data_IF_038933738524
#
_entry.id   IF_038933738524
#
_cell.length_a   1.000
_cell.length_b   1.000
_cell.length_c   1.000
_cell.angle_alpha   90.00
_cell.angle_beta   90.00
_cell.angle_gamma   90.00
#
_symmetry.space_group_name_H-M   'P 1'
#
loop_
_entity.id
_entity.type
_entity.pdbx_description
1 polymer ?
#
# COMPACT_ATOMS: atom_id res chain seq x y z
N UNK A 1 -1.11 -39.78 -15.74
CA UNK A 1 -0.55 -38.26 -16.32
C UNK A 1 -1.26 -37.37 -16.66
N UNK A 2 -2.46 -37.34 -16.99
CA UNK A 2 -3.06 -36.13 -17.46
C UNK A 2 -3.98 -35.36 -16.46
N UNK A 3 -4.46 -35.64 -15.00
CA UNK A 3 -4.84 -34.88 -14.17
C UNK A 3 -3.94 -34.13 -13.65
N UNK A 4 -2.87 -34.28 -13.38
CA UNK A 4 -1.58 -33.62 -12.71
C UNK A 4 -1.22 -32.25 -13.63
N UNK A 5 -1.35 -32.50 -14.90
CA UNK A 5 -0.61 -31.75 -15.54
C UNK A 5 -1.98 -30.45 -16.15
N UNK A 6 -3.07 -30.82 -16.56
CA UNK A 6 -4.14 -30.25 -16.35
C UNK A 6 -4.38 -29.09 -14.98
N UNK A 7 -4.35 -29.73 -13.73
CA UNK A 7 -4.05 -28.89 -12.80
C UNK A 7 -2.67 -28.07 -12.80
N UNK A 8 -1.58 -27.91 -12.92
CA UNK A 8 -0.65 -27.30 -13.23
C UNK A 8 -0.74 -26.40 -13.74
N UNK A 9 -1.26 -26.34 -15.46
CA UNK A 9 -2.11 -25.70 -16.65
C UNK A 9 -3.00 -24.70 -16.08
N UNK A 10 -3.84 -24.87 -14.92
CA UNK A 10 -4.58 -23.92 -14.66
C UNK A 10 -3.80 -23.09 -13.76
N UNK A 11 -2.84 -23.60 -12.14
CA UNK A 11 -2.12 -23.02 -11.40
C UNK A 11 -1.25 -22.16 -12.16
N UNK A 12 -0.52 -22.20 -13.32
CA UNK A 12 0.10 -21.30 -13.99
C UNK A 12 -1.01 -20.15 -14.66
N UNK A 13 -2.08 -20.23 -15.50
CA UNK A 13 -3.00 -19.41 -15.62
C UNK A 13 -3.34 -18.52 -14.88
N UNK A 14 -3.77 -19.15 -13.35
CA UNK A 14 -4.29 -18.20 -12.26
C UNK A 14 -3.31 -17.15 -11.73
N UNK A 15 -2.11 -17.79 -11.28
CA UNK A 15 -0.66 -17.28 -11.02
C UNK A 15 -0.35 -15.72 -12.42
N UNK A 16 -0.18 -16.47 -13.74
CA UNK A 16 -0.05 -15.19 -14.86
C UNK A 16 -1.58 -14.27 -14.13
N UNK A 17 -2.19 -14.35 -14.15
CA UNK A 17 -3.48 -13.23 -14.19
C UNK A 17 -3.76 -12.74 -13.04
N UNK A 18 -3.00 -13.02 -11.75
CA UNK A 18 -2.99 -12.30 -10.63
C UNK A 18 -1.58 -11.59 -11.15
N UNK A 19 -0.52 -11.99 -11.66
CA UNK A 19 0.56 -10.90 -11.74
C UNK A 19 -0.05 -9.86 -12.66
N UNK A 20 -0.76 -10.28 -13.88
CA UNK A 20 -0.81 -9.40 -14.79
C UNK A 20 -1.95 -8.32 -14.12
N UNK A 21 -2.71 -8.87 -13.33
CA UNK A 21 -3.76 -7.52 -12.49
C UNK A 21 -3.10 -6.46 -11.23
N UNK A 22 -1.99 -7.27 -11.01
CA UNK A 22 -1.53 -6.23 -9.49
C UNK A 22 -0.46 -6.39 -9.41
N UNK A 23 0.71 -6.66 -10.69
CA UNK A 23 1.84 -5.99 -10.84
C UNK A 23 2.25 -5.26 -11.55
N UNK A 24 1.60 -5.92 -13.07
CA UNK A 24 1.87 -5.15 -14.72
C UNK A 24 0.93 -4.23 -14.63
N UNK A 25 -0.15 -4.11 -13.63
CA UNK A 25 -1.31 -3.06 -14.11
C UNK A 25 -1.05 -1.81 -14.86
N UNK A 26 -1.66 -1.36 -16.14
CA UNK A 26 -2.00 -0.54 -17.06
C UNK A 26 -0.84 0.61 -16.92
N UNK A 27 0.32 0.72 -16.60
CA UNK A 27 0.99 1.78 -16.76
C UNK A 27 2.38 1.49 -17.69
N UNK A 28 2.53 1.98 -19.34
CA UNK A 28 3.21 1.37 -19.92
C UNK A 28 4.69 0.32 -19.46
N UNK A 29 4.95 -0.86 -19.63
CA UNK A 29 6.22 -1.36 -20.18
C UNK A 29 6.86 -1.91 -18.78
N UNK A 30 6.81 -1.21 -17.93
CA UNK A 30 7.86 -1.16 -16.78
C UNK A 30 7.95 -3.01 -16.38
N UNK A 31 6.87 -3.80 -15.57
CA UNK A 31 6.90 -4.38 -15.14
C UNK A 31 6.15 -5.99 -15.83
N UNK A 32 6.45 -5.59 -18.13
CA UNK A 32 6.62 -7.01 -18.48
C UNK A 32 7.41 -8.15 -18.20
N UNK A 33 8.78 -7.79 -17.36
CA UNK A 33 9.51 -8.54 -17.42
C UNK A 33 9.03 -9.88 -16.11
N UNK A 34 8.33 -9.46 -15.46
CA UNK A 34 7.88 -10.50 -14.33
C UNK A 34 7.09 -11.63 -14.99
N UNK A 35 6.68 -11.20 -16.06
CA UNK A 35 5.20 -12.52 -16.88
C UNK A 35 6.13 -13.26 -17.07
N UNK A 36 7.18 -12.83 -18.17
CA UNK A 36 8.45 -13.42 -18.73
C UNK A 36 9.28 -14.31 -17.75
N UNK A 37 9.51 -13.64 -16.86
CA UNK A 37 10.15 -14.44 -15.55
C UNK A 37 9.15 -15.89 -15.42
N UNK A 38 8.31 -15.89 -15.26
CA UNK A 38 7.16 -17.12 -14.18
C UNK A 38 6.62 -17.49 -15.66
N UNK A 39 6.92 -17.37 -17.06
CA UNK A 39 6.54 -17.64 -18.48
C UNK A 39 8.11 -19.05 -18.52
N UNK A 40 9.41 -18.59 -17.79
CA UNK A 40 10.77 -18.66 -18.04
C UNK A 40 10.57 -20.05 -17.04
N UNK A 41 10.49 -19.72 -16.04
CA UNK A 41 10.44 -20.59 -15.00
C UNK A 41 9.44 -21.92 -14.84
N UNK A 42 8.20 -21.63 -15.48
CA UNK A 42 7.28 -22.90 -15.79
C UNK A 42 7.70 -24.23 -17.36
N UNK A 43 8.65 -23.10 -18.16
CA UNK A 43 8.87 -23.99 -19.79
C UNK A 43 10.57 -24.04 -18.60
N UNK A 44 11.53 -23.90 -18.24
CA UNK A 44 12.59 -24.78 -17.59
C UNK A 44 12.05 -25.74 -17.28
N UNK A 45 11.03 -25.65 -16.08
CA UNK A 45 11.05 -26.65 -15.12
C UNK A 45 10.27 -27.73 -15.93
N UNK A 46 9.64 -27.98 -17.27
CA UNK A 46 8.84 -28.62 -18.16
C UNK A 46 9.12 -29.95 -17.94
N UNK A 47 10.52 -30.74 -18.11
CA UNK A 47 10.78 -31.72 -18.25
C UNK A 47 11.79 -32.17 -16.87
N UNK A 48 10.85 -31.50 -15.71
CA UNK A 48 11.74 -31.84 -14.34
C UNK A 48 10.69 -33.33 -14.40
N UNK A 49 11.72 -34.04 -14.44
CA UNK A 49 11.06 -36.02 -13.64
C UNK A 49 10.61 -36.23 -12.05
N UNK A 50 11.44 -35.36 -11.45
CA UNK A 50 11.30 -35.32 -10.02
C UNK A 50 9.97 -35.00 -9.28
N UNK A 51 8.91 -35.84 -9.22
CA UNK A 51 7.64 -35.54 -8.68
C UNK A 51 7.49 -34.87 -7.69
N UNK A 52 8.59 -34.70 -6.25
CA UNK A 52 8.71 -34.24 -5.31
C UNK A 52 8.69 -32.77 -5.77
N UNK A 53 10.35 -32.50 -6.45
CA UNK A 53 9.93 -31.26 -7.05
C UNK A 53 8.91 -30.40 -7.58
N UNK A 54 8.07 -31.38 -8.78
CA UNK A 54 6.68 -30.95 -9.25
C UNK A 54 5.77 -30.41 -8.34
N UNK A 55 5.40 -31.24 -7.43
CA UNK A 55 4.50 -30.87 -6.32
C UNK A 55 5.21 -29.52 -5.28
N UNK A 56 6.08 -29.59 -5.12
CA UNK A 56 7.06 -28.17 -4.17
C UNK A 56 6.41 -27.42 -5.10
N UNK A 57 7.00 -27.01 -6.50
CA UNK A 57 7.09 -25.69 -7.42
C UNK A 57 5.62 -25.57 -7.65
N UNK A 58 4.41 -26.23 -7.84
CA UNK A 58 3.18 -26.25 -7.98
C UNK A 58 2.26 -25.85 -6.38
N UNK A 59 2.79 -26.54 -5.94
CA UNK A 59 2.43 -25.70 -3.85
C UNK A 59 2.90 -23.90 -4.18
N UNK A 60 4.21 -23.71 -4.10
CA UNK A 60 4.62 -22.82 -4.67
C UNK A 60 3.99 -21.41 -5.52
N UNK A 61 3.79 -21.50 -6.11
CA UNK A 61 2.83 -21.54 -7.29
C UNK A 61 1.34 -21.00 -6.90
N UNK A 62 0.85 -21.94 -5.77
CA UNK A 62 -0.69 -21.43 -5.48
C UNK A 62 -0.31 -20.41 -4.37
N UNK A 63 0.56 -20.94 -3.70
CA UNK A 63 0.79 -19.97 -2.35
C UNK A 63 0.98 -18.34 -2.28
N UNK A 64 2.09 -18.26 -3.29
CA UNK A 64 1.88 -17.33 -4.16
C UNK A 64 1.23 -16.39 -4.80
N UNK A 65 0.18 -17.24 -5.75
CA UNK A 65 -1.14 -16.80 -6.01
C UNK A 65 -1.83 -15.99 -5.37
N UNK A 66 -1.98 -17.12 -3.97
CA UNK A 66 -2.85 -16.92 -2.88
C UNK A 66 -2.27 -15.83 -1.91
N UNK A 67 -1.08 -15.57 -1.90
CA UNK A 67 -0.73 -14.44 -0.82
C UNK A 67 -0.99 -13.09 -2.43
N UNK A 68 -0.24 -13.02 -3.41
CA UNK A 68 -0.84 -11.44 -3.77
C UNK A 68 -2.15 -11.41 -4.36
N UNK A 69 -2.96 -11.90 -4.04
CA UNK A 69 -4.89 -11.54 -4.17
C UNK A 69 -5.14 -11.38 -3.07
N UNK A 70 -4.35 -11.92 -1.89
CA UNK A 70 -4.93 -11.27 -0.65
C UNK A 70 -4.51 -10.27 -0.29
N UNK A 71 -3.20 -9.62 -0.05
CA UNK A 71 -2.64 -8.42 -0.40
C UNK A 71 -3.03 -7.29 -0.54
N UNK A 72 -3.44 -7.30 -1.85
CA UNK A 72 -4.30 -6.40 -2.92
C UNK A 72 -5.75 -6.31 -2.39
N UNK A 73 -6.07 -7.41 -2.04
CA UNK A 73 -7.14 -7.45 -1.37
C UNK A 73 -8.07 -6.61 -0.25
N UNK A 74 -6.62 -6.96 0.60
CA UNK A 74 -6.95 -6.11 1.99
C UNK A 74 -5.94 -4.31 2.19
N UNK A 75 -5.60 -4.23 0.71
CA UNK A 75 -5.41 -2.97 0.16
C UNK A 75 -6.64 -2.24 -0.26
N UNK A 76 -7.13 -2.93 -0.90
CA UNK A 76 -8.69 -2.43 -1.56
C UNK A 76 -9.40 -2.34 -0.32
N UNK A 77 -9.57 -2.81 0.52
CA UNK A 77 -10.78 -2.60 1.66
C UNK A 77 -9.96 -2.13 2.43
N UNK A 78 -8.56 -1.55 2.54
CA UNK A 78 -8.13 -0.48 3.81
C UNK A 78 -8.50 1.11 3.08
N UNK A 79 -8.61 0.65 1.64
CA UNK A 79 -8.93 1.56 0.86
C UNK A 79 -10.44 2.16 0.67
N UNK A 80 -11.38 1.62 0.79
CA UNK A 80 -12.77 1.54 0.80
C UNK A 80 -12.92 2.03 2.54
N UNK A 81 -12.78 1.85 3.57
CA UNK A 81 -12.64 2.26 4.23
C UNK A 81 -11.89 3.93 5.05
N UNK A 82 -11.19 3.94 3.85
CA UNK A 82 -10.54 5.60 3.79
C UNK A 82 -9.36 5.40 4.72
N UNK A 83 -9.22 4.50 5.62
CA UNK A 83 -7.94 4.22 6.59
C UNK A 83 -6.24 4.61 5.84
N UNK A 84 -6.44 4.46 4.88
CA UNK A 84 -4.96 4.67 3.53
C UNK A 84 -5.12 5.81 2.90
N UNK A 85 -6.18 6.56 3.13
CA UNK A 85 -6.00 7.82 1.79
C UNK A 85 -5.71 8.90 2.39
N UNK A 86 -4.57 9.46 2.01
CA UNK A 86 -4.00 11.07 2.97
C UNK A 86 -5.29 12.16 2.23
N UNK A 87 -5.81 12.35 2.76
CA UNK A 87 -7.22 13.30 2.99
C UNK A 87 -6.48 14.58 3.86
N UNK A 88 -5.24 14.59 3.18
CA UNK A 88 -4.86 16.46 4.66
C UNK A 88 -5.26 17.10 3.23
N UNK A 89 -5.50 17.40 1.96
CA UNK A 89 -5.85 17.90 1.01
C UNK A 89 -7.26 18.68 1.07
N UNK A 90 -7.87 17.44 1.41
CA UNK A 90 -9.65 17.44 1.20
C UNK A 90 -10.07 17.91 2.96
N UNK A 91 -8.96 18.08 4.07
CA UNK A 91 -9.39 18.32 5.23
C UNK A 91 -8.55 20.06 5.37
N UNK A 92 -7.34 20.32 4.42
CA UNK A 92 -6.96 21.71 4.26
C UNK A 92 -7.98 22.33 3.68
N UNK A 93 -8.66 22.05 2.71
CA UNK A 93 -9.81 22.56 2.31
C UNK A 93 -11.08 22.85 3.19
N UNK A 94 -11.67 21.78 3.58
CA UNK A 94 -12.53 22.13 4.08
C UNK A 94 -12.55 23.14 5.66
N UNK A 95 -11.43 22.71 6.44
CA UNK A 95 -10.66 23.52 7.43
C UNK A 95 -10.32 25.28 6.98
N UNK A 96 -9.96 25.39 5.75
CA UNK A 96 -10.15 26.85 5.37
C UNK A 96 -11.20 27.18 4.88
N UNK A 97 -12.34 26.90 4.52
CA UNK A 97 -13.53 27.24 4.24
C UNK A 97 -14.17 27.81 5.53
N UNK A 98 -14.26 26.78 6.43
CA UNK A 98 -14.48 26.64 8.13
C UNK A 98 -13.86 28.22 8.73
N UNK A 99 -12.71 27.96 8.53
CA UNK A 99 -11.97 29.82 9.05
C UNK A 99 -12.50 30.49 8.28
N UNK A 100 -12.53 30.79 7.18
CA UNK A 100 -12.40 31.71 6.20
C UNK A 100 -14.18 32.51 6.99
N UNK A 101 -15.26 31.28 7.13
CA UNK A 101 -16.60 31.78 7.95
C UNK A 101 -16.76 32.62 8.80
N UNK A 102 -15.74 32.16 9.83
CA UNK A 102 -15.25 33.14 11.03
C UNK A 102 -14.32 34.10 10.85
N UNK A 103 -13.93 34.70 9.91
CA UNK A 103 -12.89 35.43 9.48
C UNK A 103 -11.63 35.40 10.37
N UNK A 104 -11.31 34.12 10.29
CA UNK A 104 -10.19 33.31 10.83
C UNK A 104 -9.59 32.99 9.04
N UNK A 105 -8.12 33.29 9.06
CA UNK A 105 -6.75 32.61 7.95
C UNK A 105 -6.68 31.30 8.72
N UNK A 106 -6.20 29.92 8.02
CA UNK A 106 -5.98 29.26 8.29
C UNK A 106 -4.36 29.19 8.32
N UNK A 107 -3.71 28.87 9.32
CA UNK A 107 -2.01 29.03 9.00
C UNK A 107 -1.50 27.59 8.21
N UNK A 108 -0.76 27.89 7.11
CA UNK A 108 -0.35 26.83 6.40
C UNK A 108 0.74 25.64 7.28
N UNK A 109 0.82 25.86 8.60
CA UNK A 109 1.75 24.91 9.12
C UNK A 109 0.53 23.58 10.32
N UNK A 110 -0.65 24.17 10.51
CA UNK A 110 -1.76 23.54 10.95
C UNK A 110 -2.40 22.58 10.91
N UNK A 111 -2.01 21.62 9.83
CA UNK A 111 -2.79 20.90 9.25
C UNK A 111 -2.48 19.38 10.46
N UNK A 112 -3.06 19.43 11.49
CA UNK A 112 -2.86 17.90 11.84
C UNK A 112 -4.14 17.03 11.69
N UNK A 113 -3.04 16.02 10.99
CA UNK A 113 -2.70 14.79 10.71
C UNK A 113 -4.18 13.56 12.00
N UNK A 114 -5.00 13.14 10.91
CA UNK A 114 -5.64 12.47 10.87
C UNK A 114 -5.30 10.73 10.42
N UNK A 115 -3.91 10.48 10.38
CA UNK A 115 -3.59 9.69 10.14
C UNK A 115 -2.82 8.46 11.21
N UNK A 116 -3.60 7.52 11.85
CA UNK A 116 -3.36 6.92 13.18
C UNK A 116 -2.42 6.12 13.11
N UNK A 117 -1.47 6.27 12.19
CA UNK A 117 -0.35 5.22 12.07
C UNK A 117 1.04 6.16 12.13
N UNK A 118 1.36 7.66 12.42
CA UNK A 118 2.54 8.46 12.41
C UNK A 118 2.74 8.80 13.44
N UNK A 119 3.80 8.37 14.65
CA UNK A 119 3.82 9.20 15.74
C UNK A 119 4.62 10.48 15.38
N UNK A 120 3.96 11.36 15.92
CA UNK A 120 4.32 12.60 15.42
C UNK A 120 4.72 14.10 16.84
N UNK A 121 4.95 13.12 17.75
CA UNK A 121 4.70 14.07 19.13
C UNK A 121 6.01 15.08 19.59
N UNK A 122 7.25 15.18 18.15
CA UNK A 122 8.20 15.91 18.65
C UNK A 122 7.86 17.13 17.48
N UNK A 123 7.05 17.03 16.35
CA UNK A 123 7.10 17.96 15.83
C UNK A 123 5.17 18.88 16.44
N UNK A 124 4.56 18.20 16.52
CA UNK A 124 3.79 18.69 17.55
C UNK A 124 4.34 19.87 18.52
N UNK A 125 5.05 19.29 19.47
CA UNK A 125 5.77 19.90 20.02
C UNK A 125 6.46 21.58 19.65
N UNK A 126 6.91 21.07 18.48
CA UNK A 126 7.76 21.99 17.89
C UNK A 126 7.09 23.71 17.04
N UNK A 127 5.95 22.73 16.71
CA UNK A 127 4.48 23.58 16.18
C UNK A 127 3.94 24.47 17.53
N UNK A 128 3.29 23.96 18.43
CA UNK A 128 3.17 24.35 19.61
C UNK A 128 4.19 25.72 19.91
N UNK A 129 5.52 25.50 20.36
CA UNK A 129 6.08 26.23 20.34
C UNK A 129 6.22 27.47 19.64
N UNK A 130 6.14 27.59 18.35
CA UNK A 130 6.03 28.53 17.21
C UNK A 130 4.95 29.62 17.57
N UNK A 131 4.06 29.11 17.70
CA UNK A 131 2.74 29.39 18.02
C UNK A 131 2.45 29.76 19.26
N UNK A 132 2.98 29.24 20.35
CA UNK A 132 2.74 30.19 21.90
C UNK A 132 3.75 31.27 21.79
N UNK A 133 5.05 31.06 21.30
CA UNK A 133 5.91 32.73 21.05
C UNK A 133 5.31 33.60 20.16
N UNK A 134 4.61 33.37 18.93
CA UNK A 134 4.00 34.29 18.35
C UNK A 134 2.75 35.21 18.91
N UNK A 135 2.12 34.47 19.89
CA UNK A 135 1.23 35.08 21.20
C UNK A 135 1.87 35.61 22.18
N UNK A 136 3.11 35.64 22.15
CA UNK A 136 3.75 35.98 23.58
C UNK A 136 3.62 34.82 24.96
N UNK A 137 3.21 33.85 24.69
CA UNK A 137 3.23 32.70 25.50
C UNK A 137 4.12 31.92 25.69
N UNK A 138 4.30 31.43 26.77
CA UNK A 138 5.55 30.06 27.33
C UNK A 138 4.83 28.97 27.46
N UNK A 139 4.90 27.67 26.95
CA UNK A 139 4.38 26.34 26.95
C UNK A 139 5.03 25.69 28.03
N UNK A 140 3.83 25.03 28.69
CA UNK A 140 4.43 24.38 29.75
C UNK A 140 5.61 23.32 29.52
N UNK A 141 6.07 22.63 31.02
CA UNK A 141 7.48 22.36 30.91
C UNK A 141 7.11 20.97 30.11
N UNK A 142 6.19 20.29 30.33
CA UNK A 142 6.23 18.65 29.46
C UNK A 142 5.82 19.11 28.14
N UNK A 143 5.73 19.80 27.79
CA UNK A 143 6.02 20.37 26.06
C UNK A 143 7.11 21.18 25.45
N UNK A 144 8.13 21.79 26.48
CA UNK A 144 9.24 21.59 25.82
C UNK A 144 10.25 20.89 25.32
N UNK A 145 11.05 20.99 24.61
CA UNK A 145 12.20 19.96 24.20
C UNK A 145 12.90 19.48 24.51
#
# INVERSE_FOLDING_TARGET
MGIETIQTAKIYRDLLKAVKKHIVNGKEGSNRHFLEFVTSEFRNNRNLSDAVAVQQNTKLARDYTFLLNSVHHHKDLLFSYNIAIDRSDEVKRTLGKSAASVGLQLPEDLLFSYNIAIDRSDEVKRTLGKSAASVGLQLPEVYQP
#
